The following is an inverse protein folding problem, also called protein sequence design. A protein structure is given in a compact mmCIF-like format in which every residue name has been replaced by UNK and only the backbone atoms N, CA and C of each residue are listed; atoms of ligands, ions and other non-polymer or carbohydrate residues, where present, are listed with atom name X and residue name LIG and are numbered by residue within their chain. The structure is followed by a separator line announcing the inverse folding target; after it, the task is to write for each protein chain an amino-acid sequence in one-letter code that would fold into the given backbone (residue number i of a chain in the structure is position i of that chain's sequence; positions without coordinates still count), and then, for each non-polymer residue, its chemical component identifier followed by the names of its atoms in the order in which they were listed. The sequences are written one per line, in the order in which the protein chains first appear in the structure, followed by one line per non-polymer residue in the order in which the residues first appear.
data_IF_285638411204
#
_entry.id   IF_285638411204
#
_cell.length_a   1.000
_cell.length_b   1.000
_cell.length_c   1.000
_cell.angle_alpha   90.00
_cell.angle_beta   90.00
_cell.angle_gamma   90.00
#
_symmetry.space_group_name_H-M   'P 1'
#
loop_
_entity.id
_entity.type
_entity.pdbx_description
1 polymer ?
#
# COMPACT_ATOMS: atom_id res chain seq x y z
N UNK A 1 -9.20 1.99 5.87
CA UNK A 1 -9.81 2.21 4.78
C UNK A 1 -8.98 3.48 4.16
N UNK A 2 -7.77 3.30 3.25
CA UNK A 2 -6.77 4.33 2.51
C UNK A 2 -6.94 4.48 1.33
N UNK A 3 -7.15 5.50 0.57
CA UNK A 3 -7.94 6.06 -0.65
C UNK A 3 -6.40 6.16 -1.39
N UNK A 4 -6.14 5.83 -2.85
CA UNK A 4 -4.83 5.39 -3.65
C UNK A 4 -5.42 6.19 -4.47
N UNK A 5 -5.15 7.39 -5.38
CA UNK A 5 -5.65 7.70 -6.81
C UNK A 5 -4.76 7.00 -7.64
N UNK A 6 -5.18 7.40 -8.55
CA UNK A 6 -4.93 6.88 -10.32
C UNK A 6 -3.37 7.12 -10.84
N UNK A 7 -2.43 6.48 -10.89
CA UNK A 7 -1.10 6.51 -11.61
C UNK A 7 -0.25 5.66 -12.64
N UNK A 8 0.17 5.59 -13.14
CA UNK A 8 1.04 5.07 -14.02
C UNK A 8 1.97 4.40 -13.54
N UNK A 9 2.23 2.89 -13.61
CA UNK A 9 2.88 1.75 -13.33
C UNK A 9 3.46 1.15 -14.49
N UNK A 10 4.17 0.12 -14.27
CA UNK A 10 4.49 -0.76 -15.23
C UNK A 10 4.27 -2.33 -15.20
N UNK A 11 3.82 -3.11 -15.95
CA UNK A 11 4.26 -4.44 -15.93
C UNK A 11 5.19 -5.24 -15.31
N UNK A 12 5.58 -6.00 -14.28
CA UNK A 12 7.01 -6.23 -14.02
C UNK A 12 7.45 -7.05 -14.93
N UNK A 13 6.46 -8.10 -15.93
CA UNK A 13 6.25 -8.68 -16.80
C UNK A 13 7.32 -8.12 -17.89
N UNK A 14 6.90 -7.45 -18.62
CA UNK A 14 6.78 -6.75 -20.35
C UNK A 14 7.89 -5.01 -20.02
N UNK A 15 7.66 -4.60 -18.94
CA UNK A 15 8.07 -2.93 -18.86
C UNK A 15 6.83 -1.81 -19.46
N UNK A 16 5.85 -2.18 -19.96
CA UNK A 16 5.08 -1.41 -20.76
C UNK A 16 4.23 -0.91 -19.39
N UNK A 17 4.13 0.21 -20.20
CA UNK A 17 3.27 1.26 -19.22
C UNK A 17 1.79 0.88 -19.19
N UNK A 18 0.87 0.91 -17.85
CA UNK A 18 0.13 0.96 -17.26
C UNK A 18 -0.54 2.05 -16.78
N UNK A 19 -2.07 2.12 -17.09
CA UNK A 19 -2.71 3.12 -16.15
C UNK A 19 -3.24 2.25 -15.04
N UNK A 20 -3.07 2.60 -13.45
CA UNK A 20 -3.68 1.88 -12.23
C UNK A 20 -4.99 2.88 -11.96
N UNK A 21 -6.12 2.67 -11.75
CA UNK A 21 -7.61 3.25 -11.64
C UNK A 21 -6.97 3.26 -10.03
N UNK A 22 -7.80 4.63 -9.73
CA UNK A 22 -7.87 4.60 -7.92
C UNK A 22 -9.15 3.49 -7.10
N UNK A 23 -8.24 3.33 -6.29
CA UNK A 23 -8.68 2.27 -5.29
C UNK A 23 -8.75 2.68 -3.85
N UNK A 24 -9.43 2.10 -3.15
CA UNK A 24 -10.17 1.91 -1.62
C UNK A 24 -9.15 0.63 -1.32
N UNK A 25 -8.19 0.83 -0.54
CA UNK A 25 -7.80 -0.55 0.43
C UNK A 25 -7.86 -0.63 1.71
N UNK A 26 -7.92 -2.04 2.13
CA UNK A 26 -7.77 -2.12 3.89
C UNK A 26 -6.26 -1.18 4.34
N UNK A 27 -6.47 -0.82 5.40
CA UNK A 27 -5.19 -0.18 5.88
C UNK A 27 -4.90 -0.70 6.96
N UNK A 28 -4.05 -1.41 8.12
CA UNK A 28 -3.82 -1.73 9.07
C UNK A 28 -3.32 -0.15 9.82
N UNK A 29 -3.40 0.10 10.71
CA UNK A 29 -3.30 0.87 12.07
C UNK A 29 -2.56 0.26 12.93
N UNK A 30 -1.51 0.10 13.27
CA UNK A 30 -0.79 -0.50 14.59
C UNK A 30 -1.09 0.05 16.01
N UNK A 31 -1.54 -0.84 16.73
CA UNK A 31 -2.21 -0.02 18.34
C UNK A 31 -0.66 0.08 18.61
N UNK A 32 -0.81 0.95 20.05
CA UNK A 32 0.89 1.66 20.81
C UNK A 32 1.48 -0.08 21.46
N UNK A 33 0.63 -0.82 22.08
CA UNK A 33 0.94 -1.70 22.31
C UNK A 33 1.54 -2.64 21.40
N UNK A 34 1.19 -3.16 20.82
CA UNK A 34 1.48 -4.14 19.74
C UNK A 34 2.92 -3.31 18.93
N UNK A 35 2.86 -2.09 18.86
CA UNK A 35 3.89 -1.54 18.51
C UNK A 35 4.97 -1.51 19.61
N UNK A 36 5.26 -1.13 20.51
CA UNK A 36 6.04 -0.93 21.28
C UNK A 36 6.41 -2.53 21.96
N UNK A 37 5.75 -3.68 21.70
CA UNK A 37 6.28 -4.67 21.65
C UNK A 37 7.19 -5.19 20.67
N UNK A 38 6.86 -5.09 19.44
CA UNK A 38 7.83 -5.46 18.32
C UNK A 38 8.74 -4.61 17.80
N UNK A 39 8.71 -3.19 18.63
CA UNK A 39 9.82 -2.00 18.38
C UNK A 39 10.84 -2.37 19.31
N UNK A 40 10.86 -3.23 20.51
CA UNK A 40 11.83 -3.45 21.47
C UNK A 40 12.61 -3.94 21.36
N UNK A 41 12.16 -5.21 20.61
CA UNK A 41 13.18 -6.60 20.19
C UNK A 41 14.23 -6.01 19.09
#
# INVERSE_FOLDING_TARGET
MKAYRSYQGRNPKTGEIIRVQDKKLPFFKVGKELKERVDSE
#
